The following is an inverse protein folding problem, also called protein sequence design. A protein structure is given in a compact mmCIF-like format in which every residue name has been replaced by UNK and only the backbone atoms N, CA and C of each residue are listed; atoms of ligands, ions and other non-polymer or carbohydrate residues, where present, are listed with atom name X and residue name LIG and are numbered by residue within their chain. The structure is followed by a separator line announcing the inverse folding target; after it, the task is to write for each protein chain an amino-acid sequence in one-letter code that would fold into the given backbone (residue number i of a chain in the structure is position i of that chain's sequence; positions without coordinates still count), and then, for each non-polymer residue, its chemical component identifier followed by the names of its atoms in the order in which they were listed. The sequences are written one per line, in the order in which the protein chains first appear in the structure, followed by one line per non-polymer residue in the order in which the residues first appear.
data_IF_566849665655
#
_entry.id   IF_566849665655
#
_cell.length_a   1.000
_cell.length_b   1.000
_cell.length_c   1.000
_cell.angle_alpha   90.00
_cell.angle_beta   90.00
_cell.angle_gamma   90.00
#
_symmetry.space_group_name_H-M   'P 1'
#
loop_
_entity.id
_entity.type
_entity.pdbx_description
1 polymer ?
#
# COMPACT_ATOMS: atom_id res chain seq x y z
N UNK A 1 45.48 -46.62 -11.31
CA UNK A 1 45.62 -46.47 -9.72
C UNK A 1 43.76 -46.10 -9.98
N UNK A 2 42.72 -47.42 -9.77
CA UNK A 2 41.89 -47.08 -9.23
C UNK A 2 41.59 -46.38 -8.04
N UNK A 3 40.38 -45.48 -7.53
CA UNK A 3 39.22 -46.13 -6.53
C UNK A 3 38.14 -45.11 -6.81
N UNK A 4 37.13 -45.51 -7.43
CA UNK A 4 35.66 -44.79 -7.36
C UNK A 4 35.32 -45.21 -6.45
N UNK A 5 34.97 -44.27 -5.40
CA UNK A 5 33.88 -44.80 -3.93
C UNK A 5 32.51 -44.47 -4.10
N UNK A 6 31.70 -45.10 -4.49
CA UNK A 6 30.52 -45.55 -4.43
C UNK A 6 29.93 -44.84 -2.65
N UNK A 7 28.53 -44.45 -2.60
CA UNK A 7 27.69 -44.73 -1.29
C UNK A 7 26.14 -43.72 -1.65
N UNK A 8 25.65 -45.04 -1.06
CA UNK A 8 24.16 -44.71 -1.31
C UNK A 8 23.55 -45.11 -0.16
N UNK A 9 22.65 -43.49 0.45
CA UNK A 9 21.07 -44.11 1.27
C UNK A 9 20.50 -43.03 0.69
N UNK A 10 18.81 -44.30 0.15
CA UNK A 10 18.29 -44.80 1.02
C UNK A 10 17.34 -44.12 1.84
N UNK A 11 16.28 -44.59 2.78
CA UNK A 11 14.81 -44.24 2.12
C UNK A 11 13.83 -43.68 2.82
N UNK A 12 12.43 -43.12 2.56
CA UNK A 12 11.13 -43.65 3.85
C UNK A 12 11.44 -42.62 4.49
N UNK A 13 10.10 -41.76 4.75
CA UNK A 13 8.76 -42.77 4.77
C UNK A 13 7.94 -41.31 5.70
N UNK A 14 6.76 -41.43 4.81
CA UNK A 14 5.14 -41.10 5.50
C UNK A 14 4.70 -40.24 6.54
N UNK A 15 3.74 -39.18 5.81
CA UNK A 15 2.34 -38.97 6.16
C UNK A 15 1.82 -39.05 7.05
N UNK A 16 0.92 -38.04 7.66
CA UNK A 16 0.30 -38.17 8.67
C UNK A 16 -0.90 -36.75 8.47
N UNK A 17 -2.32 -37.30 7.33
CA UNK A 17 -3.15 -36.63 7.31
C UNK A 17 -4.17 -36.48 8.86
N UNK A 18 -4.26 -35.77 9.77
CA UNK A 18 -5.35 -36.13 10.18
C UNK A 18 -6.62 -34.19 10.80
N UNK A 19 -7.54 -35.23 9.52
CA UNK A 19 -9.25 -34.68 9.94
C UNK A 19 -9.58 -34.99 10.82
N UNK A 20 -10.41 -34.10 11.81
CA UNK A 20 -11.64 -34.88 12.78
C UNK A 20 -12.59 -33.79 12.40
N UNK A 21 -14.33 -34.12 12.26
CA UNK A 21 -15.28 -33.44 12.01
C UNK A 21 -15.88 -33.69 12.66
N UNK A 22 -17.43 -32.60 13.08
CA UNK A 22 -18.54 -32.99 13.94
C UNK A 22 -19.00 -32.54 15.43
N UNK A 23 -19.61 -32.14 15.73
CA UNK A 23 -21.28 -31.94 15.04
C UNK A 23 -21.24 -30.38 15.81
N UNK A 24 -22.61 -29.77 14.81
CA UNK A 24 -23.56 -28.83 15.64
C UNK A 24 -24.62 -29.74 15.87
N UNK A 25 -25.61 -29.29 16.98
CA UNK A 25 -27.09 -28.90 16.58
C UNK A 25 -27.52 -26.78 17.57
N UNK A 26 -27.94 -26.85 16.48
CA UNK A 26 -29.41 -25.67 17.14
C UNK A 26 -30.39 -26.35 17.30
N UNK A 27 -31.87 -26.27 17.86
CA UNK A 27 -32.15 -25.16 18.38
C UNK A 27 -33.06 -25.23 19.34
N UNK A 28 -33.26 -24.13 20.66
CA UNK A 28 -33.94 -24.21 21.28
C UNK A 28 -34.87 -22.86 21.63
N UNK A 29 -36.10 -22.71 20.86
CA UNK A 29 -37.20 -21.54 21.42
C UNK A 29 -37.72 -21.47 22.88
N UNK A 30 -38.10 -20.30 23.05
CA UNK A 30 -38.87 -20.02 24.17
C UNK A 30 -39.02 -19.00 24.26
N UNK A 31 -40.57 -18.27 23.60
CA UNK A 31 -41.32 -17.25 23.80
C UNK A 31 -41.58 -16.86 25.03
N UNK A 32 -42.04 -15.65 25.76
CA UNK A 32 -42.90 -14.43 25.37
C UNK A 32 -42.45 -13.33 26.07
N UNK A 33 -43.17 -11.93 25.81
CA UNK A 33 -43.58 -11.16 26.56
C UNK A 33 -42.54 -9.70 26.70
N UNK A 34 -43.18 -8.54 26.29
CA UNK A 34 -43.88 -7.56 26.80
C UNK A 34 -42.99 -6.01 27.24
N UNK A 35 -43.51 -5.47 26.34
CA UNK A 35 -44.11 -4.42 26.32
C UNK A 35 -42.68 -2.89 27.13
N UNK A 36 -42.92 -1.95 26.25
CA UNK A 36 -42.76 -0.49 26.36
C UNK A 36 -41.99 0.63 25.41
N UNK A 37 -43.20 1.08 24.86
CA UNK A 37 -42.14 2.74 24.94
C UNK A 37 -41.96 2.49 23.03
N UNK A 38 -42.83 3.07 21.96
CA UNK A 38 -43.28 4.43 22.07
C UNK A 38 -42.32 5.74 21.86
N UNK A 39 -42.55 6.44 20.91
CA UNK A 39 -42.01 7.71 20.48
C UNK A 39 -40.84 8.31 19.41
N UNK A 40 -40.42 8.36 18.64
CA UNK A 40 -39.88 9.68 18.24
C UNK A 40 -38.11 9.58 18.46
N UNK A 41 -37.58 9.83 17.18
CA UNK A 41 -35.89 10.11 17.22
C UNK A 41 -35.52 9.91 15.80
N UNK A 42 -36.27 10.22 14.98
CA UNK A 42 -35.37 11.11 13.72
C UNK A 42 -34.13 12.19 14.32
N UNK A 43 -33.18 12.60 13.89
CA UNK A 43 -32.55 13.45 14.77
C UNK A 43 -31.21 12.81 16.15
N UNK A 44 -30.41 11.84 15.67
CA UNK A 44 -29.14 11.76 16.46
C UNK A 44 -27.94 11.56 15.48
N UNK A 45 -27.98 11.85 13.90
CA UNK A 45 -27.09 11.54 12.99
C UNK A 45 -25.80 12.35 12.69
N UNK A 46 -26.24 13.29 13.10
CA UNK A 46 -25.54 14.79 12.62
C UNK A 46 -24.50 15.53 12.73
N UNK A 47 -24.51 15.53 14.06
CA UNK A 47 -23.41 15.87 14.73
C UNK A 47 -22.37 14.81 15.25
N UNK A 48 -23.06 13.71 15.96
CA UNK A 48 -22.30 12.54 16.66
C UNK A 48 -21.58 11.41 15.51
N UNK A 49 -22.25 11.78 14.26
CA UNK A 49 -21.84 10.81 12.92
C UNK A 49 -20.76 11.72 12.65
N UNK A 50 -20.42 12.95 12.47
CA UNK A 50 -19.57 13.73 12.09
C UNK A 50 -18.59 13.52 12.69
N UNK A 51 -18.29 13.40 13.94
CA UNK A 51 -16.72 13.28 14.63
C UNK A 51 -17.22 11.76 14.98
N UNK A 52 -17.21 11.19 14.85
CA UNK A 52 -17.28 9.84 14.40
C UNK A 52 -16.16 9.59 13.13
N UNK A 53 -16.97 10.26 12.33
CA UNK A 53 -16.30 10.74 10.54
C UNK A 53 -14.68 10.94 10.72
N UNK A 54 -14.54 11.96 11.17
CA UNK A 54 -13.19 12.66 11.38
C UNK A 54 -12.56 11.36 12.23
N UNK A 55 -12.53 10.38 12.46
CA UNK A 55 -11.90 9.48 12.92
C UNK A 55 -12.23 7.95 11.55
N UNK A 56 -12.66 8.28 10.74
CA UNK A 56 -13.23 7.11 9.86
C UNK A 56 -11.48 6.88 9.11
N UNK A 57 -10.63 5.76 9.26
CA UNK A 57 -9.79 5.37 8.68
C UNK A 57 -9.77 5.31 7.66
N UNK A 58 -10.88 5.27 6.63
CA UNK A 58 -10.75 5.48 5.27
C UNK A 58 -11.53 6.90 4.65
N UNK A 59 -10.99 6.97 3.09
CA UNK A 59 -11.20 8.16 3.05
C UNK A 59 -11.78 8.28 1.46
N UNK A 60 -12.71 9.04 0.62
CA UNK A 60 -13.00 8.20 -0.50
C UNK A 60 -12.31 8.79 -1.60
N UNK A 61 -11.33 8.54 -2.65
CA UNK A 61 -10.56 9.34 -3.46
C UNK A 61 -11.67 9.86 -4.42
N UNK A 62 -10.50 10.57 -5.37
CA UNK A 62 -11.30 11.41 -6.87
C UNK A 62 -12.08 10.05 -8.01
N UNK A 63 -11.64 9.30 -7.42
CA UNK A 63 -11.63 7.80 -8.20
C UNK A 63 -13.61 7.33 -7.11
N UNK A 64 -13.68 7.94 -6.51
CA UNK A 64 -14.81 7.19 -6.02
C UNK A 64 -14.78 6.05 -4.80
N UNK A 65 -13.51 5.88 -4.69
CA UNK A 65 -12.79 4.46 -3.73
C UNK A 65 -12.64 5.04 -2.90
N UNK A 66 -12.90 4.00 -1.72
CA UNK A 66 -13.05 4.08 -0.07
C UNK A 66 -11.52 3.38 0.15
N UNK A 67 -10.45 4.51 0.15
CA UNK A 67 -9.13 3.77 1.29
C UNK A 67 -8.74 4.04 2.39
N UNK A 68 -7.96 3.55 2.54
CA UNK A 68 -7.85 3.93 4.22
C UNK A 68 -6.88 5.33 4.26
N UNK A 69 -7.10 6.15 4.32
CA UNK A 69 -6.87 7.62 4.70
C UNK A 69 -5.11 7.50 5.00
N UNK A 70 -4.04 6.88 6.16
CA UNK A 70 -2.96 6.89 5.83
C UNK A 70 -2.45 5.95 4.58
N UNK A 71 -2.72 5.43 3.97
CA UNK A 71 -2.29 5.07 2.42
C UNK A 71 -2.07 6.55 1.22
N UNK A 72 -3.94 7.30 1.49
CA UNK A 72 -3.72 8.28 0.62
C UNK A 72 -2.53 9.61 1.34
N UNK A 73 -2.20 9.75 2.12
CA UNK A 73 -1.35 10.47 2.78
C UNK A 73 0.11 9.81 2.40
N UNK A 74 0.43 8.88 2.87
CA UNK A 74 1.68 8.06 2.48
C UNK A 74 1.58 8.56 0.83
N UNK A 75 0.92 8.41 -0.04
CA UNK A 75 1.08 8.06 -1.68
C UNK A 75 0.94 9.47 -2.11
N UNK A 76 0.26 10.33 -1.67
CA UNK A 76 0.15 11.95 -1.74
C UNK A 76 1.45 12.34 -1.29
N UNK A 77 2.00 12.05 -0.55
CA UNK A 77 3.59 12.60 -0.21
C UNK A 77 4.41 12.44 -0.87
N UNK A 78 4.42 10.82 -1.57
CA UNK A 78 5.29 10.27 -2.19
C UNK A 78 5.17 11.33 -3.34
N UNK A 79 4.03 11.52 -4.07
CA UNK A 79 3.79 12.26 -5.86
C UNK A 79 4.36 13.89 -4.80
N UNK A 80 4.33 14.57 -4.14
CA UNK A 80 4.69 15.68 -3.65
C UNK A 80 6.15 15.76 -3.98
N UNK A 81 6.87 14.82 -3.37
CA UNK A 81 7.88 14.75 -2.61
C UNK A 81 8.85 14.61 -4.17
N UNK A 82 8.51 13.28 -4.70
CA UNK A 82 9.28 13.18 -6.04
C UNK A 82 8.82 13.98 -7.44
N UNK A 83 7.74 15.30 -7.39
CA UNK A 83 7.31 15.78 -8.36
C UNK A 83 8.73 17.45 -7.85
N UNK A 84 8.97 17.50 -6.52
CA UNK A 84 9.47 18.49 -6.19
C UNK A 84 11.02 18.32 -6.78
N UNK A 85 11.35 16.77 -5.87
CA UNK A 85 12.65 16.09 -6.49
C UNK A 85 13.29 16.43 -7.86
N UNK A 86 11.85 16.09 -8.98
CA UNK A 86 12.12 15.92 -10.36
C UNK A 86 12.54 17.41 -11.16
N UNK A 87 11.25 17.63 -10.53
CA UNK A 87 10.99 19.25 -11.30
C UNK A 87 11.67 20.10 -11.41
N UNK A 88 12.24 20.37 -10.00
CA UNK A 88 13.36 21.66 -9.55
C UNK A 88 14.54 21.44 -10.68
N UNK A 89 14.30 22.34 -11.00
CA UNK A 89 15.78 22.39 -12.02
C UNK A 89 17.26 22.82 -11.25
N UNK A 90 18.37 21.79 -11.61
CA UNK A 90 19.06 21.17 -11.27
C UNK A 90 19.78 22.96 -10.36
N UNK A 91 19.78 24.26 -11.29
CA UNK A 91 19.81 25.51 -10.77
C UNK A 91 21.66 25.70 -10.22
N UNK A 92 22.29 24.92 -10.41
CA UNK A 92 23.48 24.74 -9.42
C UNK A 92 23.61 24.32 -8.13
N UNK A 93 22.51 24.69 -7.62
CA UNK A 93 22.13 24.11 -6.14
C UNK A 93 22.14 22.87 -5.76
N UNK A 94 23.04 22.03 -5.79
CA UNK A 94 23.43 20.40 -5.14
C UNK A 94 23.11 20.48 -3.72
N UNK A 95 22.87 21.17 -2.79
CA UNK A 95 22.44 21.07 -1.61
C UNK A 95 20.98 21.11 -1.69
N UNK A 96 20.39 21.81 -2.37
CA UNK A 96 19.00 21.97 -2.42
C UNK A 96 18.38 20.74 -3.16
N UNK A 97 19.33 19.92 -4.36
CA UNK A 97 18.88 18.95 -4.75
C UNK A 97 19.02 17.94 -3.97
N UNK A 98 19.87 17.60 -3.19
CA UNK A 98 20.29 16.64 -2.08
C UNK A 98 19.35 16.62 -1.09
N UNK A 99 18.69 17.72 -0.79
CA UNK A 99 17.86 18.00 0.14
C UNK A 99 16.62 17.29 -0.14
N UNK A 100 16.40 17.55 -1.20
CA UNK A 100 15.05 17.09 -2.23
C UNK A 100 14.79 15.89 -2.30
N UNK A 101 16.20 15.25 -3.02
CA UNK A 101 16.30 13.84 -3.55
C UNK A 101 16.03 12.80 -1.72
N UNK A 102 16.49 13.47 -0.82
CA UNK A 102 16.28 12.84 0.57
C UNK A 102 15.12 12.58 1.02
N UNK A 103 14.55 13.89 0.75
CA UNK A 103 13.19 13.88 1.20
C UNK A 103 11.82 12.76 0.37
N UNK A 104 12.42 12.48 -0.59
CA UNK A 104 11.69 12.00 -2.15
C UNK A 104 12.09 10.41 -1.53
N UNK A 105 13.18 9.94 -1.16
CA UNK A 105 13.46 8.88 -0.73
C UNK A 105 13.13 8.36 0.87
N UNK A 106 13.00 9.57 1.59
CA UNK A 106 12.37 9.00 2.95
C UNK A 106 10.75 8.85 2.64
N UNK A 107 10.16 9.58 1.77
CA UNK A 107 8.98 9.33 1.82
C UNK A 107 8.01 7.73 0.75
N UNK A 108 9.14 7.27 0.08
CA UNK A 108 9.38 6.34 -1.34
C UNK A 108 9.82 5.04 0.28
N UNK A 109 10.52 5.34 1.71
CA UNK A 109 10.64 4.44 2.34
C UNK A 109 9.70 3.93 3.16
N UNK A 110 9.05 5.17 3.96
CA UNK A 110 8.06 4.88 4.73
C UNK A 110 6.76 4.37 4.18
N UNK A 111 6.38 4.81 2.84
CA UNK A 111 5.26 4.41 1.95
C UNK A 111 5.24 2.50 1.32
N UNK A 112 6.61 1.89 1.13
CA UNK A 112 7.25 0.82 0.82
C UNK A 112 6.98 0.91 2.02
N UNK A 113 7.31 0.42 3.79
CA UNK A 113 7.77 0.09 4.57
C UNK A 113 6.09 -0.22 5.21
N UNK A 114 4.86 0.44 4.83
CA UNK A 114 3.72 0.56 5.37
C UNK A 114 2.94 -0.16 4.33
N UNK A 115 2.71 -0.12 3.11
CA UNK A 115 1.82 -0.30 1.78
C UNK A 115 2.44 -1.69 1.27
N UNK A 116 3.42 -1.91 1.24
CA UNK A 116 4.59 -2.89 0.30
C UNK A 116 3.49 -4.16 0.73
N UNK A 117 3.01 -5.04 -0.30
CA UNK A 117 1.90 -6.15 -0.10
C UNK A 117 0.51 -6.20 0.95
N UNK A 118 0.14 -5.31 1.16
CA UNK A 118 -0.71 -5.01 1.09
C UNK A 118 -1.82 -5.39 0.70
N UNK A 119 -3.43 -6.39 0.32
CA UNK A 119 -3.79 -6.27 -0.45
C UNK A 119 -5.27 -5.49 -0.69
N UNK A 120 -5.57 -5.16 0.23
CA UNK A 120 -6.23 -3.78 0.22
C UNK A 120 -6.08 -2.01 -0.62
N UNK A 121 -4.79 -2.39 -0.69
CA UNK A 121 -4.26 -0.91 -1.79
C UNK A 121 -3.96 -2.25 -3.03
N UNK A 122 -3.04 -3.16 -2.51
CA UNK A 122 -2.43 -3.80 -3.93
C UNK A 122 -2.43 -3.59 -5.21
N UNK A 123 -4.78 -4.08 -5.49
CA UNK A 123 -5.03 -3.66 -6.94
C UNK A 123 -5.29 -2.20 -6.94
N UNK A 124 -4.82 -1.30 -6.59
CA UNK A 124 -5.42 0.13 -6.69
C UNK A 124 -4.59 0.73 -8.06
N UNK A 125 -4.93 1.73 -8.59
CA UNK A 125 -4.53 2.43 -9.78
C UNK A 125 -3.01 2.88 -9.73
N UNK A 126 -3.72 3.70 -8.69
CA UNK A 126 -2.85 4.48 -7.47
C UNK A 126 -1.81 4.08 -7.04
N UNK A 127 -1.78 2.77 -6.49
CA UNK A 127 -0.47 2.20 -5.97
C UNK A 127 0.43 1.43 -6.87
N UNK A 128 -0.15 0.73 -8.12
CA UNK A 128 0.15 0.61 -9.23
C UNK A 128 1.37 1.66 -10.07
N UNK A 129 0.28 2.37 -10.12
CA UNK A 129 1.19 3.78 -11.17
C UNK A 129 2.22 4.50 -10.07
N UNK A 130 2.42 4.15 -8.59
CA UNK A 130 3.57 4.70 -7.80
C UNK A 130 4.15 3.81 -7.89
N UNK A 131 4.30 2.19 -7.89
CA UNK A 131 5.07 1.17 -8.38
C UNK A 131 5.83 1.43 -9.32
N UNK A 132 5.20 1.51 -10.56
CA UNK A 132 5.78 2.15 -11.88
C UNK A 132 7.18 2.94 -11.55
N UNK A 133 6.34 4.07 -10.73
CA UNK A 133 7.18 4.93 -10.75
C UNK A 133 8.77 5.04 -10.07
N UNK A 134 8.60 4.33 -8.81
CA UNK A 134 9.51 3.87 -7.70
C UNK A 134 10.17 2.89 -8.47
N UNK A 135 10.04 2.08 -9.60
CA UNK A 135 10.80 0.94 -9.77
C UNK A 135 11.12 1.62 -11.38
N UNK A 136 11.03 2.21 -11.91
CA UNK A 136 11.51 3.26 -13.43
C UNK A 136 12.71 3.95 -12.90
N UNK A 137 12.82 4.56 -11.24
CA UNK A 137 13.52 5.35 -10.50
C UNK A 137 14.70 4.32 -9.99
N UNK A 138 14.90 3.02 -9.51
CA UNK A 138 15.10 1.88 -8.70
C UNK A 138 16.22 1.37 -10.18
N UNK A 139 15.31 0.85 -11.03
CA UNK A 139 16.27 0.56 -12.46
C UNK A 139 17.10 1.58 -13.09
N UNK A 140 16.97 2.91 -13.22
CA UNK A 140 17.62 3.84 -13.18
C UNK A 140 19.06 3.67 -12.38
N UNK A 141 18.94 4.26 -11.27
CA UNK A 141 19.99 4.40 -10.31
C UNK A 141 20.80 3.40 -9.87
N UNK A 142 20.36 1.54 -10.12
CA UNK A 142 20.69 0.42 -10.00
C UNK A 142 21.74 0.45 -11.44
N UNK A 143 21.17 0.94 -12.46
CA UNK A 143 22.37 0.90 -13.43
C UNK A 143 23.39 1.81 -13.38
N UNK A 144 22.81 2.96 -13.21
CA UNK A 144 23.74 4.38 -14.00
C UNK A 144 24.35 4.67 -12.38
N UNK A 145 24.31 3.99 -10.81
CA UNK A 145 24.85 4.64 -9.81
C UNK A 145 24.06 5.61 -9.12
N UNK A 146 24.38 5.85 -7.82
CA UNK A 146 23.67 7.06 -7.36
C UNK A 146 23.63 8.52 -7.41
N UNK A 147 24.27 8.84 -8.34
CA UNK A 147 25.08 10.40 -8.21
C UNK A 147 24.09 10.46 -9.92
N UNK A 148 24.17 9.94 -10.84
CA UNK A 148 23.98 9.96 -11.62
C UNK A 148 22.43 10.70 -12.33
N UNK A 149 22.97 11.74 -12.98
CA UNK A 149 22.11 12.69 -13.35
C UNK A 149 20.72 11.85 -14.29
N UNK A 150 19.48 12.17 -13.91
CA UNK A 150 18.17 11.76 -14.60
C UNK A 150 18.18 11.94 -16.18
N UNK A 151 18.14 11.33 -16.91
CA UNK A 151 17.57 11.68 -18.45
C UNK A 151 16.23 12.15 -18.79
N UNK A 152 16.22 12.60 -19.66
CA UNK A 152 14.80 13.54 -19.75
C UNK A 152 13.81 12.65 -19.89
N UNK A 153 14.02 11.57 -20.93
CA UNK A 153 12.64 10.24 -21.19
C UNK A 153 12.43 9.70 -19.78
N UNK A 154 13.57 9.07 -18.95
CA UNK A 154 13.39 8.81 -17.80
C UNK A 154 12.40 9.33 -16.63
N UNK A 155 12.80 10.81 -16.21
CA UNK A 155 12.12 11.83 -15.72
C UNK A 155 10.52 12.30 -16.18
N UNK A 156 10.55 12.25 -17.67
CA UNK A 156 9.06 12.21 -17.68
C UNK A 156 8.01 11.05 -17.83
N UNK A 157 8.91 9.94 -18.00
CA UNK A 157 8.07 8.73 -17.64
C UNK A 157 7.88 8.33 -16.08
N UNK A 158 8.58 9.19 -15.10
CA UNK A 158 8.01 9.07 -13.66
C UNK A 158 7.08 10.01 -13.83
N UNK A 159 6.83 11.34 -14.43
CA UNK A 159 6.14 12.11 -13.92
C UNK A 159 5.09 11.55 -14.44
N UNK A 160 4.79 11.24 -15.83
CA UNK A 160 3.67 10.52 -16.01
C UNK A 160 2.98 9.35 -15.22
N UNK A 161 3.35 8.65 -14.04
CA UNK A 161 3.02 7.72 -13.59
C UNK A 161 2.88 8.35 -12.32
N UNK A 162 3.54 9.52 -11.91
CA UNK A 162 2.84 10.29 -10.60
C UNK A 162 1.65 11.03 -10.93
N UNK A 163 1.54 11.25 -12.40
CA UNK A 163 0.15 12.10 -12.59
C UNK A 163 -0.82 11.42 -12.96
N UNK A 164 -0.97 10.07 -13.50
CA UNK A 164 -1.67 8.95 -13.03
C UNK A 164 -1.94 8.31 -11.88
N UNK A 165 -0.60 8.41 -10.58
CA UNK A 165 -1.49 8.21 -9.11
C UNK A 165 -1.73 8.93 -8.76
N UNK A 166 -1.81 10.23 -9.26
CA UNK A 166 -2.80 11.45 -8.48
C UNK A 166 -3.95 11.52 -9.34
N UNK A 167 -4.56 11.19 -9.93
CA UNK A 167 -4.98 11.04 -10.37
C UNK A 167 -6.63 10.27 -10.19
N UNK A 168 -5.83 8.58 -9.39
CA UNK A 168 -6.40 8.49 -8.44
C UNK A 168 -6.52 8.16 -6.80
N UNK A 169 -5.84 9.13 -6.52
CA UNK A 169 -5.71 9.62 -4.75
C UNK A 169 -7.12 10.55 -4.59
#
# INVERSE_FOLDING_TARGET
MMLITRRAHAASLLLGLAAMAVAAPAPARADDGSNGGGGGGEEEEGVLGAIKSIFDPNEKTKAGKVLPKAYLKAAREVVRTLRESLEEDDGGDMARFRRNADAAKESIREFLGGWRGQQAVAAEESYVALEKAIRSLAEFYSKAGPSAPLPLDVKNKILDHLSTADAYL
#
